data_IF_392961774733
#
_entry.id   IF_392961774733
#
_cell.length_a   1.000
_cell.length_b   1.000
_cell.length_c   1.000
_cell.angle_alpha   90.00
_cell.angle_beta   90.00
_cell.angle_gamma   90.00
#
_symmetry.space_group_name_H-M   'P 1'
#
loop_
_entity.id
_entity.type
_entity.pdbx_description
1 polymer ?
#
# COMPACT_ATOMS: atom_id res chain seq x y z
N UNK A 1 -0.70 -4.25 10.14
CA UNK A 1 1.06 -4.38 9.93
C UNK A 1 1.95 -3.09 9.48
N UNK A 2 1.66 -2.04 10.25
CA UNK A 2 2.45 -0.91 9.37
C UNK A 2 2.60 -0.68 7.98
N UNK A 3 1.93 -1.63 6.99
CA UNK A 3 2.91 -2.19 5.62
C UNK A 3 2.56 -0.59 4.59
N UNK A 4 3.76 -0.88 3.60
CA UNK A 4 3.85 0.07 2.78
C UNK A 4 2.77 0.12 1.95
N UNK A 5 2.91 0.80 0.95
CA UNK A 5 1.94 0.82 -0.27
C UNK A 5 1.73 -0.46 -0.95
N UNK A 6 2.31 -1.03 -0.93
CA UNK A 6 2.35 -2.37 -1.65
C UNK A 6 0.59 -3.47 -0.34
N UNK A 7 1.29 -3.90 0.21
CA UNK A 7 0.87 -4.18 1.74
C UNK A 7 -0.84 -3.85 1.44
N UNK A 8 -0.55 -2.19 1.82
CA UNK A 8 -1.64 -1.20 1.88
C UNK A 8 -2.94 -1.67 0.73
N UNK A 9 -2.18 -1.70 -0.62
CA UNK A 9 -3.21 -1.97 -1.57
C UNK A 9 -4.18 -3.29 -1.52
N UNK A 10 -3.21 -4.18 -1.47
CA UNK A 10 -3.94 -5.08 -0.79
C UNK A 10 -5.50 -5.22 0.09
N UNK A 11 -4.82 -4.71 1.30
CA UNK A 11 -5.35 -4.58 2.25
C UNK A 11 -6.96 -4.02 2.38
N UNK A 12 -6.48 -2.85 1.43
CA UNK A 12 -7.87 -1.77 1.00
C UNK A 12 -8.69 -2.50 0.09
N UNK A 13 -8.07 -3.65 -1.00
CA UNK A 13 -8.95 -4.21 -1.55
C UNK A 13 -9.76 -5.38 -0.68
N UNK A 14 -9.17 -6.01 0.06
CA UNK A 14 -9.62 -7.14 0.67
C UNK A 14 -10.83 -6.70 1.76
N UNK A 15 -10.87 -5.31 2.22
CA UNK A 15 -11.43 -4.66 3.13
C UNK A 15 -12.62 -3.94 2.56
N UNK A 16 -12.83 -3.96 1.12
CA UNK A 16 -13.63 -3.47 0.14
C UNK A 16 -14.64 -4.83 0.22
N UNK A 17 -14.43 -6.26 0.77
CA UNK A 17 -15.30 -7.40 0.16
C UNK A 17 -16.58 -7.51 1.52
N UNK A 18 -17.64 -7.92 1.06
CA UNK A 18 -18.72 -8.54 2.07
C UNK A 18 -18.45 -8.67 3.28
N UNK A 19 -18.45 -8.66 4.27
CA UNK A 19 -18.20 -9.02 5.42
C UNK A 19 -17.21 -7.93 6.51
N UNK A 20 -16.58 -7.50 5.67
CA UNK A 20 -15.50 -6.14 6.50
C UNK A 20 -17.10 -5.01 7.00
N UNK A 21 -17.46 -5.04 7.21
CA UNK A 21 -19.26 -4.13 8.50
C UNK A 21 -18.35 -3.47 8.86
N UNK A 22 -17.45 -3.61 9.50
CA UNK A 22 -16.58 -2.37 10.69
C UNK A 22 -15.23 -1.77 9.92
N UNK A 23 -14.65 -0.37 10.18
CA UNK A 23 -13.48 0.13 9.91
C UNK A 23 -12.75 -0.72 10.38
N UNK A 24 -11.65 -1.04 9.23
CA UNK A 24 -10.18 -1.83 9.48
C UNK A 24 -9.23 -1.10 9.96
N UNK A 25 -8.25 -1.05 10.29
CA UNK A 25 -7.12 -0.26 10.11
C UNK A 25 -6.03 0.28 9.30
N UNK A 26 -6.55 -0.02 8.01
CA UNK A 26 -6.08 0.50 6.68
C UNK A 26 -6.21 2.20 6.90
N UNK A 27 -5.07 2.96 7.49
CA UNK A 27 -4.92 4.59 7.50
C UNK A 27 -4.10 4.94 6.15
N UNK A 28 -4.11 6.06 6.13
CA UNK A 28 -3.58 6.57 4.48
C UNK A 28 -1.87 6.48 4.99
N UNK A 29 -1.30 6.27 3.93
CA UNK A 29 0.04 5.96 3.88
C UNK A 29 0.64 7.16 5.01
N UNK A 30 1.00 8.41 5.37
CA UNK A 30 1.41 9.37 5.86
C UNK A 30 1.29 9.28 7.39
N UNK A 31 0.21 8.51 7.43
CA UNK A 31 -0.06 8.22 9.09
C UNK A 31 1.20 7.33 9.61
N UNK A 32 2.04 6.68 8.53
CA UNK A 32 3.04 5.55 9.38
C UNK A 32 4.47 6.23 8.44
N UNK A 33 4.67 6.80 7.06
CA UNK A 33 5.64 6.91 6.61
C UNK A 33 5.78 8.55 6.15
N UNK A 34 6.21 9.38 6.30
CA UNK A 34 6.82 10.53 5.78
C UNK A 34 6.60 10.18 4.05
N UNK A 35 7.14 9.51 3.39
CA UNK A 35 7.32 9.47 1.94
C UNK A 35 6.99 7.40 2.23
N UNK A 36 6.10 7.53 1.38
CA UNK A 36 5.71 5.68 1.20
C UNK A 36 6.65 5.40 -0.16
N UNK A 37 6.75 3.77 -0.50
CA UNK A 37 7.34 3.43 -1.34
C UNK A 37 6.39 3.76 -3.02
N UNK A 38 5.32 3.61 -2.90
CA UNK A 38 4.13 4.02 -4.12
C UNK A 38 3.93 5.38 -4.13
N UNK A 39 3.36 5.11 -4.92
CA UNK A 39 1.73 6.26 -4.61
C UNK A 39 1.14 6.32 -3.83
N UNK A 40 1.11 7.45 -2.84
CA UNK A 40 0.52 7.42 -1.38
C UNK A 40 -1.13 7.24 -0.96
N UNK A 41 -1.35 5.88 -0.42
CA UNK A 41 -3.02 6.48 -0.40
C UNK A 41 -3.26 7.74 0.72
N UNK A 42 -4.16 8.04 0.37
CA UNK A 42 -4.60 9.39 0.74
C UNK A 42 -6.09 9.56 1.51
N UNK A 43 -6.40 9.83 2.52
CA UNK A 43 -7.49 9.68 2.91
C UNK A 43 -8.60 10.93 2.68
N UNK A 44 -9.94 10.13 1.72
CA UNK A 44 -10.44 11.67 1.45
C UNK A 44 -11.77 10.91 2.58
N UNK A 45 -12.31 11.94 3.32
CA UNK A 45 -13.96 11.76 4.57
C UNK A 45 -13.55 10.78 5.23
N UNK A 46 -12.49 10.05 5.34
CA UNK A 46 -12.72 9.07 5.98
C UNK A 46 -12.23 7.78 5.43
N UNK A 47 -12.26 7.82 3.96
CA UNK A 47 -12.24 6.76 3.25
C UNK A 47 -10.92 6.77 2.66
N UNK A 48 -10.14 5.66 1.98
CA UNK A 48 -9.44 5.14 1.12
C UNK A 48 -10.21 4.78 -0.28
N UNK A 49 -9.68 5.28 -1.32
CA UNK A 49 -9.91 4.48 -2.54
C UNK A 49 -9.38 3.23 -3.21
N UNK A 50 -10.26 2.16 -3.28
CA UNK A 50 -10.16 1.02 -3.88
C UNK A 50 -8.94 0.81 -5.20
N UNK A 51 -8.03 0.38 -5.31
CA UNK A 51 -6.90 0.51 -6.42
C UNK A 51 -7.93 -0.36 -7.62
N UNK A 52 -7.97 0.04 -9.08
CA UNK A 52 -8.81 -0.10 -10.21
C UNK A 52 -7.51 -1.31 -11.59
N UNK A 53 -6.47 -0.50 -10.71
CA UNK A 53 -5.28 -1.44 -11.70
C UNK A 53 -4.88 -2.41 -11.94
N UNK A 54 -4.52 -3.41 -12.67
CA UNK A 54 -4.45 -4.53 -12.83
C UNK A 54 -3.23 -5.15 -11.72
N UNK A 55 -3.21 -6.32 -10.70
CA UNK A 55 -2.61 -6.76 -9.68
C UNK A 55 -2.90 -6.01 -8.68
N UNK A 56 -2.07 -5.50 -7.86
CA UNK A 56 -2.16 -4.55 -6.68
C UNK A 56 -2.88 -3.48 -7.06
N UNK A 57 -3.09 -2.85 -8.47
CA UNK A 57 -3.06 -1.33 -8.60
C UNK A 57 -2.06 -0.58 -8.40
N UNK A 58 -0.70 -0.68 -7.61
CA UNK A 58 0.22 0.10 -7.42
C UNK A 58 1.78 -0.69 -8.07
N UNK A 59 2.34 0.26 -8.19
CA UNK A 59 4.08 -0.29 -8.71
C UNK A 59 4.76 0.34 -7.24
N UNK A 60 5.70 0.34 -6.87
CA UNK A 60 7.20 0.71 -6.13
C UNK A 60 7.75 2.17 -7.46
N UNK A 61 8.42 2.77 -7.08
CA UNK A 61 8.57 3.99 -7.47
C UNK A 61 10.16 3.31 -6.81
N UNK A 62 11.14 3.24 -8.28
CA UNK A 62 12.25 2.85 -8.07
C UNK A 62 12.99 3.45 -7.32
N UNK A 63 13.28 4.66 -7.52
CA UNK A 63 13.88 5.59 -6.97
C UNK A 63 13.80 5.95 -5.04
N UNK A 64 12.57 5.75 -4.87
CA UNK A 64 11.72 5.57 -3.37
C UNK A 64 12.39 4.49 -2.78
N UNK A 65 12.28 2.80 -3.76
CA UNK A 65 12.47 2.16 -3.17
C UNK A 65 13.92 1.76 -3.10
N UNK A 66 14.97 2.52 -3.99
CA UNK A 66 16.26 2.54 -3.64
C UNK A 66 16.86 3.49 -2.51
N UNK A 67 16.28 4.50 -2.18
CA UNK A 67 16.67 4.90 -1.37
C UNK A 67 16.35 4.16 0.50
N UNK A 68 15.84 3.58 0.27
CA UNK A 68 15.49 2.83 1.35
C UNK A 68 15.95 1.13 1.13
N UNK A 69 16.33 0.79 0.30
CA UNK A 69 16.45 -0.66 0.27
C UNK A 69 18.19 -1.07 0.67
N UNK A 70 18.01 -1.85 2.04
CA UNK A 70 19.01 -2.33 2.79
C UNK A 70 20.09 -3.56 2.06
N UNK A 71 19.36 -4.25 1.23
CA UNK A 71 19.34 -4.83 0.63
C UNK A 71 18.88 -5.87 -0.81
N UNK A 72 19.54 -6.32 -1.44
CA UNK A 72 18.66 -7.27 -2.34
C UNK A 72 19.73 -8.30 -3.28
N UNK A 73 18.73 -9.71 -3.32
CA UNK A 73 19.34 -11.02 -3.63
C UNK A 73 18.63 -11.19 -5.04
N UNK A 74 19.38 -12.03 -6.14
CA UNK A 74 18.57 -12.89 -7.27
C UNK A 74 19.18 -13.81 -6.80
N UNK A 75 17.55 -14.60 -6.75
CA UNK A 75 17.96 -16.24 -6.54
C UNK A 75 17.56 -16.84 -8.14
N UNK A 76 19.03 -17.45 -8.63
CA UNK A 76 18.61 -18.34 -10.09
C UNK A 76 17.54 -19.65 -9.82
N UNK A 77 16.55 -19.78 -10.92
CA UNK A 77 16.00 -21.42 -10.33
C UNK A 77 17.13 -22.40 -11.01
#
# INVERSE_FOLDING_TARGET
MLETGIGRAANVALAALPGFTLPGDTSGSQRYFATDITEPFVLGNGHLDVPTGPGLGVQPLPDLLDEVTTSHEWITL
#
